data_IF_911434460217
#
_entry.id   IF_911434460217
#
_cell.length_a   1.000
_cell.length_b   1.000
_cell.length_c   1.000
_cell.angle_alpha   90.00
_cell.angle_beta   90.00
_cell.angle_gamma   90.00
#
_symmetry.space_group_name_H-M   'P 1'
#
loop_
_entity.id
_entity.type
_entity.pdbx_description
1 polymer ?
#
# COMPACT_ATOMS: atom_id res chain seq x y z
N UNK A 1 -8.23 22.40 -12.87
CA UNK A 1 -8.26 22.59 -11.48
C UNK A 1 -6.65 22.33 -11.40
N UNK A 2 -6.02 22.37 -10.74
CA UNK A 2 -4.99 22.17 -10.05
C UNK A 2 -4.95 20.90 -9.75
N UNK A 3 -3.38 20.46 -9.56
CA UNK A 3 -3.05 19.53 -9.03
C UNK A 3 -2.51 19.53 -7.42
N UNK A 4 -3.47 19.15 -6.64
CA UNK A 4 -2.73 19.02 -4.91
C UNK A 4 -1.32 19.37 -5.19
N UNK A 5 -1.11 20.56 -4.26
CA UNK A 5 0.43 20.44 -4.26
C UNK A 5 1.10 19.75 -2.90
N UNK A 6 2.50 19.37 -2.81
CA UNK A 6 2.83 18.24 -2.06
C UNK A 6 2.95 19.48 -0.67
N UNK A 7 2.78 19.16 0.46
CA UNK A 7 2.51 19.70 1.86
C UNK A 7 3.50 18.43 2.72
N UNK A 8 3.83 19.43 4.16
CA UNK A 8 4.07 18.70 5.42
C UNK A 8 3.10 17.85 5.71
N UNK A 9 2.90 16.60 5.68
CA UNK A 9 2.46 16.03 6.50
C UNK A 9 2.18 14.88 7.37
N UNK A 10 1.59 14.94 8.50
CA UNK A 10 2.10 13.69 9.53
C UNK A 10 1.36 12.39 8.94
N UNK A 11 2.33 11.61 8.26
CA UNK A 11 2.29 10.18 7.69
C UNK A 11 1.42 9.20 8.84
N UNK A 12 2.15 9.46 10.14
CA UNK A 12 1.57 8.50 10.83
C UNK A 12 -0.19 8.93 11.38
N UNK A 13 -0.45 10.05 11.25
CA UNK A 13 -1.65 10.30 11.65
C UNK A 13 -2.56 9.84 9.79
N UNK A 14 -1.99 9.80 8.85
CA UNK A 14 -2.46 9.52 7.80
C UNK A 14 -2.70 7.85 7.60
N UNK A 15 -1.96 7.08 7.95
CA UNK A 15 -2.47 6.08 8.08
C UNK A 15 -2.73 5.24 9.27
N UNK A 16 -3.03 6.05 10.27
CA UNK A 16 -4.10 5.50 11.30
C UNK A 16 -5.27 5.84 10.98
N UNK A 17 -5.84 6.97 10.00
CA UNK A 17 -6.82 7.23 9.25
C UNK A 17 -7.65 6.20 8.47
N UNK A 18 -6.53 5.92 7.64
CA UNK A 18 -6.66 4.80 6.18
C UNK A 18 -6.80 3.22 6.80
N UNK A 19 -5.91 3.13 8.04
CA UNK A 19 -6.50 1.79 8.80
C UNK A 19 -7.39 1.87 9.59
N UNK A 20 -7.95 2.65 9.97
CA UNK A 20 -9.72 3.13 10.97
C UNK A 20 -10.73 3.03 10.00
N UNK A 21 -10.87 3.78 8.51
CA UNK A 21 -10.96 3.48 7.99
C UNK A 21 -11.87 2.19 7.31
N UNK A 22 -10.45 1.24 7.06
CA UNK A 22 -10.57 -0.33 6.61
C UNK A 22 -11.60 -1.02 7.64
N UNK A 23 -11.18 -0.50 8.99
CA UNK A 23 -11.57 -2.14 10.23
C UNK A 23 -12.85 -1.26 10.08
N UNK A 24 -13.91 -0.08 10.10
CA UNK A 24 -15.02 0.07 9.84
C UNK A 24 -15.55 -1.14 8.68
N UNK A 25 -15.33 -1.73 7.83
CA UNK A 25 -15.58 -2.22 6.98
C UNK A 25 -15.20 -3.66 7.22
N UNK A 26 -14.13 -4.15 8.36
CA UNK A 26 -13.98 -5.04 9.24
C UNK A 26 -12.61 -5.85 8.28
N UNK A 27 -11.72 -5.05 8.26
CA UNK A 27 -10.69 -5.20 8.01
C UNK A 27 -10.02 -5.58 9.28
N UNK A 28 -9.12 -6.53 9.17
CA UNK A 28 -8.18 -6.96 10.46
C UNK A 28 -6.83 -6.47 10.13
N UNK A 29 -6.30 -5.17 10.74
CA UNK A 29 -5.10 -4.59 10.77
C UNK A 29 -4.66 -4.06 11.89
N UNK A 30 -3.07 -4.50 12.08
CA UNK A 30 -2.27 -4.20 12.82
C UNK A 30 -1.46 -2.67 12.63
N UNK A 31 -1.30 -1.67 13.12
CA UNK A 31 -0.62 -1.06 12.64
C UNK A 31 0.68 -0.66 13.74
N UNK A 32 1.43 -0.24 13.06
CA UNK A 32 2.59 0.35 13.82
C UNK A 32 3.38 1.34 12.91
N UNK A 33 3.53 2.49 14.35
CA UNK A 33 4.42 3.47 13.26
C UNK A 33 5.49 3.91 14.54
N UNK A 34 6.55 4.48 13.72
CA UNK A 34 7.70 4.30 15.10
C UNK A 34 7.58 6.21 15.25
N UNK A 35 6.65 6.95 16.20
CA UNK A 35 6.51 7.95 16.21
C UNK A 35 5.87 8.94 15.44
N UNK A 36 6.25 10.45 15.39
CA UNK A 36 5.43 10.97 14.28
C UNK A 36 6.52 11.09 13.18
N UNK A 37 5.76 10.96 12.10
CA UNK A 37 6.51 10.67 10.82
C UNK A 37 6.11 11.74 9.83
N UNK A 38 6.87 13.16 9.95
CA UNK A 38 6.75 14.34 8.94
C UNK A 38 7.12 13.88 7.34
N UNK A 39 6.35 14.24 6.50
CA UNK A 39 7.10 13.70 4.78
C UNK A 39 6.14 14.80 4.25
N UNK A 40 6.75 15.37 3.01
CA UNK A 40 6.11 16.17 2.23
C UNK A 40 5.82 15.37 0.97
N UNK A 41 3.88 15.16 1.04
CA UNK A 41 3.18 14.87 -0.17
C UNK A 41 1.87 15.03 -0.02
N UNK A 42 1.92 14.89 -1.45
CA UNK A 42 0.71 15.19 -1.96
C UNK A 42 -0.52 14.27 -0.83
N UNK A 43 -0.90 14.77 0.31
CA UNK A 43 -1.92 13.91 1.16
C UNK A 43 -3.23 12.82 0.41
N UNK A 44 -4.35 13.72 -0.52
CA UNK A 44 -5.09 12.82 -0.84
C UNK A 44 -4.50 11.88 -1.74
N UNK A 45 -3.73 11.88 -2.41
CA UNK A 45 -3.13 10.87 -3.64
C UNK A 45 -2.35 9.94 -2.87
N UNK A 46 -1.59 10.30 -2.19
CA UNK A 46 -1.07 9.45 -1.45
C UNK A 46 -1.98 8.49 -0.24
N UNK A 47 -3.01 9.16 -0.03
CA UNK A 47 -4.29 8.31 0.82
C UNK A 47 -5.11 7.66 0.28
N UNK A 48 -5.13 8.15 -1.23
CA UNK A 48 -5.82 6.73 -1.98
C UNK A 48 -4.84 5.75 -2.59
N UNK A 49 -3.55 6.19 -2.79
CA UNK A 49 -2.38 5.32 -2.54
C UNK A 49 -2.59 3.94 -1.98
N UNK A 50 -2.44 4.17 -0.90
CA UNK A 50 -2.51 3.52 0.69
C UNK A 50 -3.66 2.73 0.64
N UNK A 51 -4.50 3.12 0.25
CA UNK A 51 -6.04 2.80 0.96
C UNK A 51 -6.37 1.85 -0.67
N UNK A 52 -5.82 1.90 -1.83
CA UNK A 52 -5.93 1.11 -2.83
C UNK A 52 -5.31 -0.34 -2.54
N UNK A 53 -3.88 -0.08 -2.26
CA UNK A 53 -3.30 -1.01 -1.38
C UNK A 53 -3.66 -2.41 -0.38
N UNK A 54 -4.27 -1.63 0.33
CA UNK A 54 -5.17 -2.32 1.76
C UNK A 54 -6.28 -2.91 1.21
N UNK A 55 -7.21 -2.58 -0.21
CA UNK A 55 -8.21 -3.10 -0.39
C UNK A 55 -7.98 -4.29 -1.27
N UNK A 56 -6.74 -4.11 -1.81
CA UNK A 56 -6.65 -5.45 -2.51
C UNK A 56 -5.75 -5.91 -1.67
N UNK A 57 -5.18 -5.82 -0.22
CA UNK A 57 -4.47 -6.64 0.81
C UNK A 57 -6.10 -7.79 1.20
N UNK A 58 -7.18 -6.48 1.44
CA UNK A 58 -8.39 -7.34 1.83
C UNK A 58 -9.03 -8.58 0.80
N UNK A 59 -8.98 -8.28 0.01
CA UNK A 59 -9.66 -8.88 -1.42
C UNK A 59 -9.09 -10.48 -0.97
N UNK A 60 -7.66 -10.80 -0.44
CA UNK A 60 -7.15 -11.84 -0.37
C UNK A 60 -6.66 -12.26 0.73
N UNK A 61 -6.78 -11.82 1.77
CA UNK A 61 -5.96 -11.88 3.05
C UNK A 61 -7.36 -11.96 4.28
N UNK A 62 -6.71 -12.33 5.65
CA UNK A 62 -7.91 -11.88 6.24
C UNK A 62 -7.13 -10.81 7.34
N UNK A 63 -5.61 -11.12 7.37
CA UNK A 63 -4.99 -10.07 8.55
C UNK A 63 -4.04 -9.11 7.71
N UNK A 64 -3.93 -8.41 8.06
CA UNK A 64 -2.66 -7.30 7.18
C UNK A 64 -2.07 -6.78 8.68
N UNK A 65 -0.86 -5.88 8.32
CA UNK A 65 0.22 -5.63 9.43
C UNK A 65 0.63 -4.41 8.49
N UNK A 66 0.54 -3.03 9.33
CA UNK A 66 1.27 -1.75 8.65
C UNK A 66 2.38 -1.41 9.53
N UNK A 67 3.58 -1.52 9.05
CA UNK A 67 4.46 -0.82 9.74
C UNK A 67 5.30 0.70 9.10
N UNK A 68 5.53 1.44 9.54
CA UNK A 68 6.28 2.86 9.00
C UNK A 68 7.09 3.16 10.15
N UNK A 69 8.37 3.33 9.27
CA UNK A 69 9.22 4.42 10.27
C UNK A 69 10.16 4.82 9.68
N UNK A 70 11.06 6.12 9.99
CA UNK A 70 12.43 6.46 9.60
C UNK A 70 13.44 5.38 9.04
N UNK A 71 13.98 5.29 7.86
CA UNK A 71 15.37 5.00 7.97
C UNK A 71 16.35 5.66 7.43
N UNK A 72 17.31 6.20 7.80
CA UNK A 72 18.38 7.13 6.96
C UNK A 72 17.23 8.26 7.04
N UNK A 73 17.77 8.65 5.13
CA UNK A 73 16.72 9.94 4.72
C UNK A 73 15.63 9.51 4.11
N UNK A 74 14.63 8.40 4.48
CA UNK A 74 13.82 8.19 4.10
C UNK A 74 12.69 7.70 4.64
N UNK A 75 11.44 7.20 4.50
CA UNK A 75 10.31 7.21 4.90
C UNK A 75 10.63 5.16 4.95
N UNK A 76 10.22 4.01 5.32
CA UNK A 76 9.87 2.86 4.84
C UNK A 76 8.32 2.35 5.56
N UNK A 77 7.54 1.98 4.32
CA UNK A 77 6.43 1.74 4.67
C UNK A 77 6.24 -0.09 4.32
N UNK A 78 6.15 -0.64 5.49
CA UNK A 78 5.51 -2.37 4.85
C UNK A 78 4.16 -2.59 4.94
N UNK A 79 3.50 -2.80 4.38
CA UNK A 79 2.22 -3.39 3.98
C UNK A 79 2.54 -5.06 4.11
N UNK A 80 2.06 -6.13 5.14
CA UNK A 80 2.04 -7.01 5.08
C UNK A 80 0.78 -7.77 5.58
N UNK A 81 0.44 -8.96 4.43
CA UNK A 81 -0.91 -9.67 4.18
C UNK A 81 -0.48 -11.25 4.86
N UNK A 82 -1.70 -12.04 5.18
CA UNK A 82 -1.10 -13.37 5.16
C UNK A 82 -2.53 -14.42 4.03
N UNK A 83 -2.43 -13.51 2.56
CA UNK A 83 -3.16 -14.14 1.78
C UNK A 83 -1.97 -15.22 1.03
N UNK A 84 -2.85 -15.50 -0.18
CA UNK A 84 -1.86 -16.06 -1.20
C UNK A 84 -0.21 -15.37 -1.34
N UNK A 85 -0.18 -14.41 -1.33
CA UNK A 85 1.05 -13.67 -1.77
C UNK A 85 1.13 -13.71 -3.93
N UNK A 86 2.34 -12.90 -4.18
CA UNK A 86 2.11 -13.30 -6.10
C UNK A 86 3.37 -13.45 -6.03
N UNK A 87 3.58 -14.65 -7.28
CA UNK A 87 4.32 -15.29 -7.45
C UNK A 87 5.72 -14.44 -8.34
N UNK A 88 6.70 -14.78 -7.73
CA UNK A 88 8.04 -14.66 -7.80
C UNK A 88 7.89 -13.15 -9.18
N UNK A 89 7.79 -14.67 -10.25
CA UNK A 89 7.75 -14.29 -11.74
C UNK A 89 6.71 -13.46 -12.01
N UNK A 90 5.75 -13.19 -11.31
CA UNK A 90 4.32 -12.06 -11.64
C UNK A 90 4.23 -10.83 -11.23
N UNK A 91 5.22 -10.58 -10.24
CA UNK A 91 5.77 -9.52 -9.67
C UNK A 91 6.04 -8.01 -10.44
N UNK A 92 6.08 -8.06 -11.36
CA UNK A 92 6.34 -7.00 -12.37
C UNK A 92 4.95 -6.88 -13.09
N UNK A 93 4.72 -8.45 -13.60
CA UNK A 93 3.44 -7.57 -14.52
C UNK A 93 2.15 -7.42 -13.60
N UNK A 94 2.20 -7.68 -12.20
CA UNK A 94 0.79 -7.08 -11.17
C UNK A 94 0.84 -5.91 -11.69
N UNK A 95 1.73 -4.95 -11.99
CA UNK A 95 1.64 -3.24 -11.85
C UNK A 95 1.47 -2.79 -13.35
N UNK A 96 0.77 -3.57 -14.19
CA UNK A 96 0.65 -2.97 -15.63
C UNK A 96 -1.08 -2.55 -15.15
N UNK A 97 -1.58 -1.67 -15.90
CA UNK A 97 -3.09 -1.41 -15.58
C UNK A 97 -3.82 -2.66 -16.46
N UNK A 98 -4.99 -2.93 -15.95
CA UNK A 98 -5.66 -4.28 -15.92
C UNK A 98 -5.51 -5.18 -16.19
N UNK A 99 -4.33 -5.81 -15.91
CA UNK A 99 -3.47 -7.34 -15.57
C UNK A 99 -4.24 -7.93 -14.27
N UNK A 100 -4.13 -8.87 -14.16
CA UNK A 100 -4.53 -9.95 -13.66
C UNK A 100 -4.08 -11.23 -13.23
N UNK A 101 -3.87 -11.92 -12.27
CA UNK A 101 -3.39 -13.54 -12.12
C UNK A 101 -4.32 -14.25 -12.31
N UNK A 102 -4.11 -15.09 -13.62
CA UNK A 102 -4.77 -16.34 -14.45
C UNK A 102 -5.39 -17.03 -13.17
N UNK A 103 -5.44 -16.82 -12.11
CA UNK A 103 -6.67 -17.78 -11.49
C UNK A 103 -7.08 -17.20 -9.97
N UNK A 104 -8.23 -16.07 -10.47
CA UNK A 104 -8.26 -15.33 -9.49
C UNK A 104 -9.03 -16.19 -8.19
N UNK A 105 -8.71 -16.28 -7.35
CA UNK A 105 -9.41 -17.19 -6.25
C UNK A 105 -10.82 -17.21 -5.70
N UNK A 106 -11.21 -15.58 -6.09
CA UNK A 106 -12.71 -15.61 -6.18
C UNK A 106 -13.15 -14.34 -7.65
N UNK A 107 -13.82 -14.87 -8.10
CA UNK A 107 -13.88 -14.17 -9.72
C UNK A 107 -14.63 -12.86 -9.45
N UNK A 108 -15.59 -12.78 -8.54
CA UNK A 108 -16.51 -11.95 -8.16
C UNK A 108 -15.39 -10.78 -7.05
N UNK A 109 -14.73 -10.97 -6.27
CA UNK A 109 -13.96 -10.05 -5.79
C UNK A 109 -12.44 -9.44 -6.36
N UNK A 110 -12.38 -9.77 -7.83
CA UNK A 110 -11.45 -9.10 -8.53
C UNK A 110 -11.61 -7.76 -8.94
N UNK A 111 -11.14 -6.83 -9.00
CA UNK A 111 -11.25 -5.59 -9.51
C UNK A 111 -10.69 -5.32 -10.94
N UNK A 112 -10.77 -4.02 -11.27
CA UNK A 112 -10.40 -4.03 -12.96
C UNK A 112 -8.74 -4.34 -12.81
N UNK A 113 -7.85 -4.82 -12.15
CA UNK A 113 -6.65 -4.37 -11.96
C UNK A 113 -5.68 -3.51 -12.07
N UNK A 114 -6.33 -2.38 -11.91
CA UNK A 114 -5.86 -0.73 -11.43
C UNK A 114 -5.13 -0.29 -10.23
N UNK A 115 -5.14 -0.71 -9.17
CA UNK A 115 -5.09 -0.95 -7.86
C UNK A 115 -3.49 -1.00 -8.31
N UNK A 116 -2.70 -1.55 -7.96
CA UNK A 116 -1.31 -1.41 -7.78
C UNK A 116 -0.47 -0.69 -8.76
N UNK A 117 -1.26 -0.38 -10.09
CA UNK A 117 -0.69 0.39 -10.95
C UNK A 117 -1.04 2.02 -10.89
N UNK A 118 -1.95 2.38 -9.90
CA UNK A 118 -2.39 3.24 -9.50
C UNK A 118 -1.62 3.78 -8.42
N UNK A 119 -1.00 3.04 -7.19
CA UNK A 119 -0.36 2.99 -6.25
C UNK A 119 1.10 3.42 -6.52
N UNK A 120 1.85 2.44 -7.41
CA UNK A 120 3.08 3.15 -8.30
C UNK A 120 3.44 3.89 -8.85
N UNK A 121 2.47 4.59 -9.84
CA UNK A 121 2.48 5.65 -9.80
C UNK A 121 2.50 6.93 -9.18
N UNK A 122 1.67 6.84 -8.12
CA UNK A 122 1.63 7.50 -6.84
C UNK A 122 3.00 7.80 -5.95
N UNK A 123 3.51 6.58 -5.82
CA UNK A 123 4.94 6.29 -5.04
C UNK A 123 5.91 7.00 -5.96
N UNK A 124 5.84 6.79 -7.43
CA UNK A 124 6.93 7.24 -8.24
C UNK A 124 7.25 9.03 -8.66
N UNK A 125 6.06 9.14 -8.44
CA UNK A 125 4.87 10.81 -8.61
C UNK A 125 5.75 11.63 -7.34
N UNK A 126 5.90 11.01 -5.99
CA UNK A 126 6.81 11.29 -5.09
C UNK A 126 8.18 11.24 -4.85
N UNK A 127 9.18 10.64 -5.89
CA UNK A 127 10.32 10.48 -5.97
C UNK A 127 10.44 9.06 -5.26
N UNK A 128 9.82 7.91 -4.94
CA UNK A 128 9.81 6.91 -4.00
C UNK A 128 9.69 5.85 -4.56
N UNK A 129 10.17 4.65 -4.38
CA UNK A 129 9.86 3.23 -4.94
C UNK A 129 8.83 2.59 -4.02
N UNK A 130 8.32 1.37 -4.99
CA UNK A 130 7.48 0.30 -4.47
C UNK A 130 7.83 -0.98 -4.93
N UNK A 131 7.86 -2.11 -3.55
CA UNK A 131 8.67 -3.26 -4.51
C UNK A 131 7.39 -4.59 -3.63
N UNK A 132 7.43 -5.69 -4.39
CA UNK A 132 6.58 -6.65 -3.38
C UNK A 132 7.78 -7.70 -3.20
N UNK A 133 7.35 -8.57 -2.08
CA UNK A 133 7.86 -9.32 -1.43
C UNK A 133 7.42 -10.16 -0.63
N UNK A 134 8.01 -11.44 -0.38
CA UNK A 134 7.40 -12.22 0.05
C UNK A 134 6.75 -11.57 1.71
N UNK A 135 5.85 -11.94 2.63
CA UNK A 135 5.18 -10.87 4.03
C UNK A 135 5.87 -12.75 4.97
N UNK A 136 6.54 -12.48 5.84
CA UNK A 136 6.50 -12.96 6.88
C UNK A 136 5.27 -13.16 7.93
N UNK A 137 4.30 -13.31 7.46
CA UNK A 137 2.57 -13.72 7.46
C UNK A 137 2.61 -14.60 6.61
N UNK A 138 3.12 -14.56 5.53
CA UNK A 138 2.78 -15.87 5.11
C UNK A 138 2.27 -15.34 3.26
N UNK A 139 2.02 -14.42 3.01
CA UNK A 139 1.25 -13.54 2.06
C UNK A 139 2.23 -12.43 1.31
N UNK A 140 1.93 -11.31 1.13
CA UNK A 140 2.74 -10.23 -0.09
C UNK A 140 3.30 -9.19 1.10
N UNK A 141 4.00 -9.18 0.75
CA UNK A 141 4.86 -7.78 1.58
C UNK A 141 4.71 -6.34 -0.04
N UNK A 142 4.31 -5.79 0.49
CA UNK A 142 4.23 -4.54 -0.37
C UNK A 142 5.47 -3.39 0.46
N UNK A 143 6.27 -3.09 -0.14
CA UNK A 143 7.82 -1.98 0.42
C UNK A 143 7.45 -1.14 -0.17
N UNK A 144 7.40 0.58 0.62
CA UNK A 144 7.16 1.43 -0.12
C UNK A 144 8.46 2.09 0.67
N UNK A 145 9.33 3.06 0.05
CA UNK A 145 10.05 4.13 0.34
C UNK A 145 10.03 5.22 -0.24
N UNK A 146 9.81 6.22 0.47
CA UNK A 146 9.86 7.87 0.34
C UNK A 146 11.06 8.68 0.74
N UNK A 147 11.61 9.39 0.01
CA UNK A 147 12.23 10.16 0.16
C UNK A 147 11.54 11.02 1.65
N UNK A 148 12.46 11.75 2.36
CA UNK A 148 12.34 12.84 3.24
C UNK A 148 12.46 14.41 2.73
#
# INVERSE_FOLDING_TARGET
VRAAEARPTDLSELLHDVANQARRRDARIDLHTEGRIDVTIRANGFRRCITNLIENAMRYAEHISIRAGVRGDAVEIAIDDDGPGIPADQRANVFRPFYRLEQPRNPGTGGVGLGLAIARDSIQGHGGEIRLDDSPMGGLRVWIRLPL
#
